data_IF_293254745699
#
_entry.id   IF_293254745699
#
_cell.length_a   1.000
_cell.length_b   1.000
_cell.length_c   1.000
_cell.angle_alpha   90.00
_cell.angle_beta   90.00
_cell.angle_gamma   90.00
#
_symmetry.space_group_name_H-M   'P 1'
#
loop_
_entity.id
_entity.type
_entity.pdbx_description
1 polymer ?
#
# COMPACT_ATOMS: atom_id res chain seq x y z
N UNK A 1 19.95 18.43 8.63
CA UNK A 1 19.27 17.94 7.44
C UNK A 1 17.43 18.33 7.45
N UNK A 2 16.95 18.82 6.38
CA UNK A 2 15.31 19.22 6.16
C UNK A 2 14.72 18.02 5.26
N UNK A 3 13.85 17.35 5.88
CA UNK A 3 12.90 17.03 5.11
C UNK A 3 11.74 17.47 4.56
N UNK A 4 11.39 17.33 3.30
CA UNK A 4 10.70 18.64 3.06
C UNK A 4 9.68 17.05 1.89
N UNK A 5 8.71 17.33 1.91
CA UNK A 5 7.53 16.88 0.40
C UNK A 5 7.35 17.83 -0.61
N UNK A 6 7.65 18.91 0.02
CA UNK A 6 7.40 20.30 -1.42
C UNK A 6 8.87 20.61 -2.05
N UNK A 7 8.73 20.71 -3.47
CA UNK A 7 9.76 20.88 -3.98
C UNK A 7 10.17 22.25 -4.56
N UNK A 8 8.86 22.95 -4.14
CA UNK A 8 9.40 24.63 -3.76
C UNK A 8 10.27 24.43 -2.47
N UNK A 9 9.66 24.46 -1.34
CA UNK A 9 10.90 23.95 -0.34
C UNK A 9 12.08 23.33 -0.44
N UNK A 10 11.77 22.46 -1.24
CA UNK A 10 13.47 21.97 -1.78
C UNK A 10 14.63 22.72 -2.47
N UNK A 11 13.66 23.48 -3.79
CA UNK A 11 14.50 24.55 -4.54
C UNK A 11 14.92 25.81 -3.59
N UNK A 12 14.37 26.62 -2.35
CA UNK A 12 14.60 26.85 -1.56
C UNK A 12 15.80 26.69 -0.85
N UNK A 13 16.02 25.41 -0.35
CA UNK A 13 17.18 25.34 0.41
C UNK A 13 18.13 24.56 -0.26
N UNK A 14 18.08 24.40 -1.65
CA UNK A 14 19.08 23.87 -2.16
C UNK A 14 19.97 24.82 -2.85
N UNK A 15 19.10 26.04 -3.02
CA UNK A 15 19.69 27.43 -3.65
C UNK A 15 20.50 28.47 -2.50
N UNK A 16 19.42 28.04 -1.00
CA UNK A 16 20.84 28.46 0.16
C UNK A 16 21.58 27.34 0.22
N UNK A 17 22.00 26.40 -0.70
CA UNK A 17 23.28 25.74 -0.24
C UNK A 17 22.93 24.96 1.23
N UNK A 18 21.63 25.12 1.81
CA UNK A 18 20.99 23.48 2.80
C UNK A 18 20.88 22.10 2.66
N UNK A 19 21.44 21.79 2.58
CA UNK A 19 21.38 20.18 3.31
C UNK A 19 19.62 19.68 3.70
N UNK A 20 19.28 19.25 2.00
CA UNK A 20 17.62 18.80 2.58
C UNK A 20 17.83 17.25 1.76
N UNK A 21 15.98 17.14 1.96
CA UNK A 21 15.81 15.43 1.31
C UNK A 21 14.18 15.94 0.83
N UNK A 22 14.04 16.04 -0.20
CA UNK A 22 13.16 15.51 -0.99
C UNK A 22 12.09 14.18 -0.94
N UNK A 23 10.93 13.85 -0.39
CA UNK A 23 10.41 13.11 -0.28
C UNK A 23 9.61 12.85 -1.10
N UNK A 24 9.09 11.87 -2.33
CA UNK A 24 8.94 11.49 -3.80
C UNK A 24 7.48 10.44 -3.85
N UNK A 25 6.68 10.90 -3.54
CA UNK A 25 5.28 9.82 -2.81
C UNK A 25 4.77 8.92 -4.44
N UNK A 26 4.75 9.55 -5.39
CA UNK A 26 4.01 9.63 -6.91
C UNK A 26 4.82 10.34 -8.28
N UNK A 27 4.40 10.01 -9.29
CA UNK A 27 5.11 10.82 -10.17
C UNK A 27 4.81 12.20 -10.62
N UNK A 28 5.57 13.13 -10.97
CA UNK A 28 5.50 14.54 -10.88
C UNK A 28 4.91 14.68 -12.07
N UNK A 29 3.77 15.53 -12.54
CA UNK A 29 3.33 15.89 -13.50
C UNK A 29 3.36 17.73 -13.68
N UNK A 30 2.61 18.50 -14.97
CA UNK A 30 2.57 19.53 -14.87
C UNK A 30 3.16 20.75 -14.55
N UNK A 31 2.88 21.61 -13.35
CA UNK A 31 4.09 22.95 -12.74
C UNK A 31 5.03 21.77 -12.03
N UNK A 32 4.48 21.10 -10.75
CA UNK A 32 5.46 20.52 -10.37
C UNK A 32 6.05 19.42 -11.23
N UNK A 33 6.79 18.93 -12.07
CA UNK A 33 7.74 18.45 -13.18
C UNK A 33 8.24 19.33 -13.54
N UNK A 34 7.94 20.30 -13.91
CA UNK A 34 9.05 21.77 -14.28
C UNK A 34 9.75 22.13 -13.03
N UNK A 35 9.25 22.40 -11.93
CA UNK A 35 10.09 22.73 -10.81
C UNK A 35 11.19 21.59 -10.11
N UNK A 36 10.51 20.70 -10.09
CA UNK A 36 11.46 19.34 -10.10
C UNK A 36 12.46 19.01 -11.39
N UNK A 37 12.16 19.47 -12.98
CA UNK A 37 13.52 19.36 -13.53
C UNK A 37 14.54 20.62 -13.24
N UNK A 38 13.59 21.88 -13.27
CA UNK A 38 15.02 22.71 -12.21
C UNK A 38 15.72 22.80 -11.35
N UNK A 39 15.13 21.94 -10.34
CA UNK A 39 15.87 21.48 -8.73
C UNK A 39 16.72 20.90 -9.12
N UNK A 40 16.74 19.46 -10.05
CA UNK A 40 17.59 18.69 -10.32
C UNK A 40 18.72 19.16 -11.09
N UNK A 41 18.80 20.38 -11.83
CA UNK A 41 19.98 21.31 -12.58
C UNK A 41 20.52 22.00 -12.20
N UNK A 42 19.74 22.91 -10.94
CA UNK A 42 20.56 23.72 -9.79
C UNK A 42 22.16 22.88 -9.57
N UNK A 43 23.09 24.06 -9.89
CA UNK A 43 24.59 24.07 -9.70
C UNK A 43 25.08 23.37 -8.25
N UNK A 44 23.90 23.78 -7.20
CA UNK A 44 24.20 23.47 -5.59
C UNK A 44 23.89 22.26 -5.39
N UNK A 45 23.26 20.93 -6.28
CA UNK A 45 22.54 19.91 -6.41
C UNK A 45 23.13 18.75 -5.68
N UNK A 46 24.09 19.09 -5.14
CA UNK A 46 25.01 17.98 -4.26
C UNK A 46 24.25 18.32 -2.63
N UNK A 47 23.57 19.46 -2.51
CA UNK A 47 22.76 19.34 -1.06
C UNK A 47 21.68 18.91 -1.20
N UNK A 48 21.33 18.45 -2.39
CA UNK A 48 19.70 17.88 -2.33
C UNK A 48 19.96 16.12 -2.42
N UNK A 49 19.35 15.43 -1.21
CA UNK A 49 18.77 13.84 -1.47
C UNK A 49 17.69 14.07 -1.66
N UNK A 50 17.12 12.64 -2.76
CA UNK A 50 16.01 12.03 -3.04
C UNK A 50 15.58 11.00 -2.26
N UNK A 51 14.27 10.54 -1.51
CA UNK A 51 13.89 9.87 -0.95
C UNK A 51 12.23 9.66 -1.53
N UNK A 52 12.50 7.95 -2.66
CA UNK A 52 11.08 7.88 -3.04
C UNK A 52 10.68 6.62 -2.23
N UNK A 53 9.37 6.61 -2.28
CA UNK A 53 8.95 5.35 -1.99
C UNK A 53 8.81 3.86 -2.83
N UNK A 54 9.57 4.13 -4.20
CA UNK A 54 9.52 2.96 -5.26
C UNK A 54 10.23 3.47 -5.85
N UNK A 55 11.37 2.12 -6.43
CA UNK A 55 12.61 2.05 -7.57
C UNK A 55 12.09 2.64 -8.56
N UNK A 56 10.67 2.50 -9.20
CA UNK A 56 10.09 3.23 -10.20
C UNK A 56 10.14 4.68 -10.60
N UNK A 57 10.03 5.29 -9.67
CA UNK A 57 10.02 7.19 -9.40
C UNK A 57 11.17 7.36 -9.58
N UNK A 58 12.64 6.90 -9.18
CA UNK A 58 14.00 7.04 -9.80
C UNK A 58 14.01 6.48 -11.00
N UNK A 59 13.56 5.58 -11.60
CA UNK A 59 13.79 5.34 -12.65
C UNK A 59 13.05 6.55 -14.06
N UNK A 60 11.78 6.19 -13.65
CA UNK A 60 10.91 7.41 -14.08
C UNK A 60 10.88 9.27 -14.34
N UNK A 61 11.62 9.27 -13.28
CA UNK A 61 12.15 10.62 -13.01
C UNK A 61 13.73 10.75 -13.75
N UNK A 62 14.36 9.57 -14.24
CA UNK A 62 15.59 9.69 -14.48
C UNK A 62 16.14 10.38 -13.40
N UNK A 63 16.67 9.71 -12.24
CA UNK A 63 17.25 10.36 -11.28
C UNK A 63 18.36 9.79 -10.43
N UNK A 64 19.03 8.58 -11.29
CA UNK A 64 19.83 7.52 -10.92
C UNK A 64 21.13 8.43 -10.66
N UNK A 65 21.19 9.17 -11.14
CA UNK A 65 22.59 10.27 -11.14
C UNK A 65 22.59 11.21 -9.73
N UNK A 66 21.52 11.34 -8.97
CA UNK A 66 21.06 11.96 -7.84
C UNK A 66 21.25 11.20 -6.45
N UNK A 67 21.90 11.89 -5.62
CA UNK A 67 21.88 11.56 -4.47
C UNK A 67 20.16 11.19 -3.97
N UNK A 68 20.52 9.26 -3.77
CA UNK A 68 18.62 9.20 -3.49
C UNK A 68 19.11 7.96 -2.50
N UNK A 69 17.44 7.39 -1.76
CA UNK A 69 17.27 6.42 -1.04
C UNK A 69 15.93 5.86 -1.52
N UNK A 70 15.75 4.44 -1.52
CA UNK A 70 13.83 3.97 -1.65
C UNK A 70 13.91 3.02 -0.39
N UNK A 71 13.00 4.27 0.24
CA UNK A 71 12.29 3.29 1.52
C UNK A 71 10.79 2.96 1.21
N UNK A 72 10.27 1.96 1.14
CA UNK A 72 9.03 1.72 1.24
C UNK A 72 8.17 2.06 2.65
N UNK A 73 6.56 2.54 2.24
CA UNK A 73 6.05 2.74 3.07
C UNK A 73 6.38 1.52 4.49
N UNK A 74 5.61 1.53 5.55
CA UNK A 74 5.74 0.43 6.80
C UNK A 74 4.10 0.98 7.51
N UNK A 75 4.07 0.14 8.64
CA UNK A 75 3.11 -0.39 9.28
C UNK A 75 3.53 0.17 10.72
N UNK A 76 2.88 0.00 11.92
CA UNK A 76 3.09 0.50 13.38
C UNK A 76 3.15 -1.22 13.75
N UNK A 77 3.97 -1.84 14.26
CA UNK A 77 4.27 -3.13 14.51
C UNK A 77 4.25 -3.34 16.14
N UNK A 78 3.06 -3.78 16.87
CA UNK A 78 3.32 -3.66 18.18
C UNK A 78 4.11 -5.07 18.65
N UNK A 79 4.81 -4.82 19.75
CA UNK A 79 5.37 -5.97 20.08
C UNK A 79 5.02 -6.53 21.35
N UNK A 80 3.70 -6.93 21.35
CA UNK A 80 3.18 -7.61 21.96
C UNK A 80 1.82 -7.92 21.59
N UNK A 81 1.85 -8.95 21.40
CA UNK A 81 0.18 -9.87 21.12
C UNK A 81 0.11 -10.30 19.66
N UNK A 82 0.43 -11.72 19.61
CA UNK A 82 0.29 -12.40 18.71
C UNK A 82 -1.06 -13.07 18.48
N UNK A 83 -1.80 -13.04 19.45
CA UNK A 83 -2.98 -13.76 20.01
C UNK A 83 -3.72 -13.21 18.57
N UNK A 84 -4.16 -13.97 17.63
CA UNK A 84 -4.92 -13.53 16.65
C UNK A 84 -6.17 -14.28 16.99
N UNK A 85 -7.49 -12.98 17.57
CA UNK A 85 -8.42 -13.16 18.58
C UNK A 85 -9.42 -13.43 16.82
N UNK A 86 -9.23 -14.48 16.28
CA UNK A 86 -10.00 -14.48 15.20
C UNK A 86 -11.78 -14.51 15.08
N UNK A 87 -12.36 -13.74 15.07
CA UNK A 87 -13.63 -13.28 15.25
C UNK A 87 -14.85 -13.95 14.05
N UNK A 88 -14.74 -13.57 13.33
CA UNK A 88 -14.97 -13.47 11.75
C UNK A 88 -14.88 -14.82 10.81
N UNK A 89 -15.35 -16.00 10.94
CA UNK A 89 -15.45 -17.14 9.94
C UNK A 89 -15.99 -17.04 9.07
N UNK A 90 -15.87 -17.29 7.42
CA UNK A 90 -16.27 -17.26 6.38
C UNK A 90 -16.48 -15.83 6.03
N UNK A 91 -15.30 -14.86 6.61
CA UNK A 91 -15.15 -13.67 6.30
C UNK A 91 -13.83 -12.83 5.48
N UNK A 92 -13.95 -12.21 4.74
CA UNK A 92 -13.14 -11.32 3.83
C UNK A 92 -13.22 -9.53 4.42
N UNK A 93 -11.59 -9.62 4.73
CA UNK A 93 -12.13 -8.21 5.40
C UNK A 93 -10.77 -7.13 4.38
N UNK A 94 -11.66 -5.64 3.79
CA UNK A 94 -11.04 -5.05 3.18
C UNK A 94 -10.91 -3.56 3.81
N UNK A 95 -9.65 -3.20 3.60
CA UNK A 95 -9.67 -2.31 4.65
C UNK A 95 -9.07 -1.26 3.88
N UNK A 96 -9.46 0.89 3.24
CA UNK A 96 -9.21 1.74 2.43
C UNK A 96 -10.23 2.69 1.90
N UNK A 97 -9.37 3.31 1.04
CA UNK A 97 -10.80 4.51 0.29
C UNK A 97 -11.02 3.15 -1.04
N UNK A 98 -12.39 3.96 -1.73
CA UNK A 98 -13.23 3.06 -2.25
C UNK A 98 -12.90 3.77 -4.19
N UNK A 99 -11.87 4.59 -4.00
CA UNK A 99 -11.94 5.12 -5.77
C UNK A 99 -11.68 3.88 -6.21
N UNK A 100 -11.91 4.49 -7.78
CA UNK A 100 -12.27 2.83 -9.00
C UNK A 100 -11.02 2.87 -9.04
N UNK A 101 -10.48 1.40 -9.16
CA UNK A 101 -9.15 0.63 -9.08
C UNK A 101 -8.68 0.34 -7.97
N UNK A 102 -9.51 0.53 -7.08
CA UNK A 102 -9.03 -0.01 -5.75
C UNK A 102 -9.30 -1.24 -5.11
N UNK A 103 -10.29 -1.77 -5.91
CA UNK A 103 -10.76 -3.36 -5.93
C UNK A 103 -12.20 -3.68 -5.34
N UNK A 104 -12.81 -2.52 -5.37
CA UNK A 104 -14.30 -2.74 -5.43
C UNK A 104 -14.95 -3.51 -6.13
N UNK A 105 -15.21 -3.28 -7.49
CA UNK A 105 -15.15 -3.99 -8.47
C UNK A 105 -15.43 -5.47 -8.30
N UNK A 106 -14.25 -5.57 -7.94
CA UNK A 106 -13.85 -6.99 -7.93
C UNK A 106 -14.16 -7.84 -6.43
N UNK A 107 -14.29 -6.91 -5.64
CA UNK A 107 -15.25 -7.29 -4.50
C UNK A 107 -16.75 -7.54 -4.51
N UNK A 108 -17.17 -6.89 -5.06
CA UNK A 108 -18.62 -7.09 -5.98
C UNK A 108 -18.73 -8.11 -6.79
N UNK A 109 -17.67 -8.10 -7.47
CA UNK A 109 -17.83 -9.01 -8.59
C UNK A 109 -17.94 -10.93 -7.28
N UNK A 110 -17.03 -11.06 -6.57
CA UNK A 110 -16.83 -12.06 -5.51
C UNK A 110 -18.13 -12.61 -5.11
N UNK A 111 -18.67 -10.99 -4.59
CA UNK A 111 -19.64 -11.51 -3.56
C UNK A 111 -21.13 -11.71 -4.44
N UNK A 112 -21.12 -11.44 -5.35
CA UNK A 112 -22.17 -12.53 -6.06
C UNK A 112 -21.85 -14.03 -6.52
N UNK A 113 -20.66 -14.47 -6.82
CA UNK A 113 -20.48 -15.69 -6.89
C UNK A 113 -19.81 -16.93 -5.55
N UNK A 114 -20.19 -15.57 -4.13
CA UNK A 114 -19.98 -16.78 -3.02
C UNK A 114 -21.03 -16.22 -2.14
N UNK A 115 -21.93 -16.65 -2.22
CA UNK A 115 -23.24 -15.98 -1.12
C UNK A 115 -22.89 -16.17 -0.17
N UNK A 116 -22.05 -17.55 0.75
CA UNK A 116 -21.88 -17.77 1.95
C UNK A 116 -20.71 -16.93 2.66
N UNK A 117 -19.93 -16.66 1.80
CA UNK A 117 -18.57 -15.21 1.77
C UNK A 117 -19.03 -13.95 2.67
N UNK A 118 -18.79 -13.66 3.80
CA UNK A 118 -19.05 -12.31 3.85
C UNK A 118 -18.03 -11.45 3.52
N UNK A 119 -18.32 -10.24 3.13
CA UNK A 119 -17.25 -9.09 2.62
C UNK A 119 -17.21 -7.88 3.35
N UNK A 120 -16.67 -7.69 4.39
CA UNK A 120 -16.63 -6.62 5.51
C UNK A 120 -15.46 -5.61 4.90
N UNK A 121 -15.77 -4.19 4.31
CA UNK A 121 -15.61 -2.90 3.99
C UNK A 121 -15.55 -1.76 4.73
N UNK A 122 -13.91 -1.80 5.43
CA UNK A 122 -13.61 -0.37 5.86
C UNK A 122 -12.95 0.75 5.28
N UNK A 123 -13.94 1.74 4.98
CA UNK A 123 -13.26 2.54 3.94
C UNK A 123 -14.60 4.05 4.05
N UNK A 124 -14.54 5.06 4.21
CA UNK A 124 -15.20 6.13 3.37
C UNK A 124 -15.90 6.49 1.81
N UNK A 125 -17.06 5.91 1.71
CA UNK A 125 -17.42 6.34 0.24
C UNK A 125 -17.85 7.62 0.18
N UNK A 126 -17.14 8.62 -0.42
CA UNK A 126 -17.23 9.57 -0.95
C UNK A 126 -18.78 9.87 -1.54
N UNK A 127 -19.76 10.55 -1.11
CA UNK A 127 -20.97 11.25 -2.23
C UNK A 127 -20.86 10.83 -3.53
N UNK A 128 -19.47 11.93 -4.03
CA UNK A 128 -18.85 12.29 -5.43
C UNK A 128 -18.81 10.76 -6.34
N UNK A 129 -18.22 10.11 -5.66
CA UNK A 129 -18.16 8.44 -6.42
C UNK A 129 -19.60 7.66 -6.18
N UNK A 130 -20.33 8.18 -7.79
CA UNK A 130 -21.01 7.79 -8.02
C UNK A 130 -20.88 6.08 -8.34
N UNK A 131 -20.22 5.62 -7.64
CA UNK A 131 -20.60 3.79 -7.42
C UNK A 131 -22.15 3.75 -7.67
N UNK A 132 -22.54 3.71 -8.72
CA UNK A 132 -24.68 3.89 -8.69
C UNK A 132 -25.12 2.88 -8.39
N UNK A 133 -25.80 3.41 -7.47
CA UNK A 133 -27.29 2.57 -6.92
C UNK A 133 -27.03 1.63 -5.94
N UNK A 134 -26.96 1.37 -4.97
CA UNK A 134 -27.50 0.34 -3.86
C UNK A 134 -28.48 -0.67 -4.75
N UNK A 135 -28.20 -0.84 -5.44
CA UNK A 135 -29.49 -2.04 -6.55
C UNK A 135 -28.49 -3.15 -7.03
N UNK A 136 -27.43 -2.84 -7.34
CA UNK A 136 -26.46 -4.09 -7.50
C UNK A 136 -24.71 -4.35 -6.56
N UNK A 137 -25.44 -4.03 -5.11
CA UNK A 137 -24.20 -4.59 -4.07
C UNK A 137 -24.97 -5.66 -3.49
N UNK A 138 -24.49 -7.02 -3.36
CA UNK A 138 -24.65 -8.32 -2.82
C UNK A 138 -24.81 -8.04 -1.19
N UNK A 139 -25.88 -8.79 -0.93
CA UNK A 139 -26.47 -8.48 0.49
C UNK A 139 -25.33 -8.72 1.69
N UNK A 140 -24.21 -9.91 1.18
CA UNK A 140 -23.29 -10.53 1.74
C UNK A 140 -21.90 -9.02 1.83
N UNK A 141 -22.05 -8.12 1.33
CA UNK A 141 -21.21 -6.93 1.47
C UNK A 141 -21.52 -6.44 2.65
N UNK A 142 -20.62 -5.90 3.78
CA UNK A 142 -21.21 -4.74 5.16
C UNK A 142 -20.29 -4.14 4.76
N UNK A 143 -20.66 -2.97 4.56
CA UNK A 143 -19.94 -1.41 4.85
C UNK A 143 -19.79 -1.19 6.15
N UNK A 144 -18.58 -1.42 6.80
CA UNK A 144 -17.94 -0.79 8.48
C UNK A 144 -17.91 0.39 8.24
N UNK A 145 -17.69 1.44 7.53
CA UNK A 145 -17.45 2.90 7.58
C UNK A 145 -16.15 3.32 7.90
N UNK A 146 -15.98 4.41 8.23
CA UNK A 146 -14.40 4.23 8.30
C UNK A 146 -13.83 4.19 10.11
N UNK A 147 -12.58 3.92 9.88
CA UNK A 147 -12.07 3.85 11.53
C UNK A 147 -10.77 4.52 11.30
N UNK A 148 -10.42 5.00 12.84
CA UNK A 148 -8.90 5.81 13.04
C UNK A 148 -7.83 4.72 12.87
N UNK A 149 -6.88 5.05 12.46
CA UNK A 149 -5.60 4.48 12.30
C UNK A 149 -5.42 3.47 13.11
N UNK A 150 -5.00 4.04 14.28
CA UNK A 150 -4.56 3.16 15.27
C UNK A 150 -5.94 2.02 15.79
N UNK A 151 -6.69 2.01 15.38
CA UNK A 151 -7.57 0.61 15.44
C UNK A 151 -7.78 0.02 14.18
N UNK A 152 -7.26 0.19 13.16
CA UNK A 152 -7.06 -0.59 12.30
C UNK A 152 -6.54 -2.03 12.57
N UNK A 153 -4.87 -2.22 12.64
CA UNK A 153 -4.74 -3.37 12.92
C UNK A 153 -5.62 -4.23 14.46
N UNK A 154 -6.34 -4.18 15.28
CA UNK A 154 -7.07 -4.28 16.24
C UNK A 154 -8.18 -4.71 15.33
N UNK A 155 -8.64 -4.57 14.08
CA UNK A 155 -9.73 -4.95 13.15
C UNK A 155 -9.43 -6.26 12.83
N UNK A 156 -8.36 -5.49 12.13
CA UNK A 156 -7.92 -6.88 10.88
C UNK A 156 -7.35 -8.02 11.78
N UNK A 157 -7.20 -8.20 12.90
CA UNK A 157 -6.59 -9.73 13.42
C UNK A 157 -7.75 -10.29 13.95
N UNK A 158 -8.69 -9.82 13.43
CA UNK A 158 -10.64 -10.70 14.05
C UNK A 158 -10.41 -11.11 12.23
N UNK A 159 -9.94 -11.03 11.38
CA UNK A 159 -9.53 -11.79 10.30
C UNK A 159 -8.75 -12.49 9.57
N UNK A 160 -9.17 -13.81 9.07
CA UNK A 160 -8.21 -14.52 8.26
C UNK A 160 -7.84 -13.94 6.92
N UNK A 161 -8.13 -13.74 6.16
CA UNK A 161 -8.27 -13.70 5.07
C UNK A 161 -8.51 -11.64 4.74
N UNK A 162 -7.44 -11.12 4.07
CA UNK A 162 -7.64 -9.54 4.08
C UNK A 162 -7.25 -9.46 2.47
N UNK A 163 -8.05 -8.34 1.70
CA UNK A 163 -8.67 -8.40 0.38
C UNK A 163 -7.50 -7.40 -0.32
N UNK A 164 -6.66 -7.25 -1.29
CA UNK A 164 -6.20 -6.02 -1.46
C UNK A 164 -6.10 -6.46 -3.64
N UNK A 165 -7.01 -6.50 -3.70
CA UNK A 165 -7.66 -7.03 -5.03
C UNK A 165 -7.80 -5.58 -6.22
N UNK A 166 -6.95 -5.19 -6.29
CA UNK A 166 -6.22 -3.97 -7.21
C UNK A 166 -6.22 -4.17 -8.66
N UNK A 167 -7.00 -2.88 -9.66
CA UNK A 167 -7.06 -2.75 -10.96
C UNK A 167 -5.77 -2.75 -11.43
N UNK A 168 -5.19 -3.09 -13.19
CA UNK A 168 -4.94 -2.82 -13.44
C UNK A 168 -4.36 -1.05 -13.67
N UNK A 169 -5.28 -0.66 -13.68
CA UNK A 169 -5.39 0.91 -13.70
C UNK A 169 -6.05 1.37 -12.25
N UNK A 170 -5.25 2.24 -11.61
CA UNK A 170 -5.23 2.81 -10.82
C UNK A 170 -5.50 4.37 -10.82
N UNK A 171 -6.38 4.93 -10.22
CA UNK A 171 -6.44 6.36 -10.65
C UNK A 171 -6.13 6.93 -8.91
N UNK A 172 -5.10 8.43 -8.88
CA UNK A 172 -5.04 9.34 -8.07
C UNK A 172 -6.61 9.61 -7.44
N UNK A 173 -6.34 10.48 -6.07
CA UNK A 173 -7.65 10.69 -5.45
C UNK A 173 -8.27 11.64 -6.44
N UNK A 174 -7.62 12.67 -6.77
CA UNK A 174 -7.81 14.08 -7.27
C UNK A 174 -7.85 14.26 -9.15
N UNK A 175 -7.26 13.09 -9.07
CA UNK A 175 -6.87 13.04 -10.91
C UNK A 175 -6.98 11.81 -11.62
N UNK A 176 -7.13 11.84 -12.72
CA UNK A 176 -6.97 11.23 -13.56
C UNK A 176 -5.45 10.47 -13.85
N UNK A 177 -4.36 11.01 -13.35
CA UNK A 177 -3.31 10.20 -13.03
C UNK A 177 -2.83 9.03 -12.70
N UNK A 178 -2.72 7.80 -13.48
CA UNK A 178 -2.17 6.71 -13.32
C UNK A 178 -0.84 6.88 -12.14
N UNK A 179 -1.57 5.79 -10.96
CA UNK A 179 -0.28 5.41 -10.07
C UNK A 179 0.07 4.19 -9.72
N UNK A 180 -0.32 3.32 -10.36
CA UNK A 180 -0.46 1.70 -10.28
C UNK A 180 0.65 1.13 -10.13
N UNK A 181 2.13 2.03 -11.21
CA UNK A 181 3.11 1.44 -11.13
C UNK A 181 4.24 2.09 -10.05
N UNK A 182 3.84 2.79 -9.25
CA UNK A 182 4.18 4.15 -7.95
C UNK A 182 3.87 3.32 -6.89
N UNK A 183 3.10 2.70 -6.97
CA UNK A 183 1.86 2.46 -5.29
C UNK A 183 2.69 1.92 -4.77
N UNK A 184 2.31 2.27 -3.00
CA UNK A 184 3.11 1.90 -1.65
C UNK A 184 1.75 1.74 -0.62
N UNK A 185 1.04 0.95 -0.97
CA UNK A 185 -0.17 0.90 0.01
C UNK A 185 0.01 0.77 0.96
N UNK A 186 -0.57 1.33 2.39
CA UNK A 186 0.01 1.26 3.50
C UNK A 186 -0.83 -0.18 4.47
N UNK A 187 -2.19 -0.33 3.20
CA UNK A 187 -2.82 -1.45 4.01
C UNK A 187 -2.02 -2.83 3.68
N UNK A 188 -1.51 -3.19 2.61
CA UNK A 188 -0.69 -4.11 2.35
C UNK A 188 0.06 -4.50 4.03
N UNK A 189 1.00 -3.32 4.30
CA UNK A 189 1.44 -3.25 5.48
C UNK A 189 0.92 -3.61 6.90
N UNK A 190 0.24 -2.76 6.79
CA UNK A 190 -0.81 -3.06 8.14
C UNK A 190 -1.36 -4.27 8.04
N UNK A 191 -2.00 -5.23 7.22
CA UNK A 191 -2.03 -6.79 6.64
C UNK A 191 -1.18 -7.75 6.75
N UNK A 192 0.32 -7.43 6.58
CA UNK A 192 1.33 -8.15 7.44
C UNK A 192 1.07 -7.75 8.90
N UNK A 193 0.75 -6.46 9.22
CA UNK A 193 1.12 -6.87 10.85
C UNK A 193 0.15 -7.22 11.23
N UNK A 194 -0.95 -7.99 10.82
CA UNK A 194 -2.17 -8.05 11.42
C UNK A 194 -1.97 -9.59 11.51
N UNK A 195 -1.40 -9.58 10.60
CA UNK A 195 -0.93 -11.65 10.41
C UNK A 195 -2.03 -12.52 9.61
N UNK A 196 -2.40 -11.50 8.68
CA UNK A 196 -3.71 -11.76 7.46
C UNK A 196 -2.78 -12.57 6.85
N UNK A 197 -3.74 -13.69 6.10
CA UNK A 197 -3.30 -14.07 4.88
C UNK A 197 -4.41 -13.29 3.42
N UNK A 198 -3.33 -12.42 2.70
CA UNK A 198 -2.72 -11.28 2.05
C UNK A 198 -3.61 -12.38 0.30
N UNK A 199 -4.46 -11.80 0.26
CA UNK A 199 -4.97 -11.70 -1.61
C UNK A 199 -5.00 -10.52 -2.23
N UNK A 200 -3.88 -10.77 -2.92
CA UNK A 200 -3.84 -9.85 -3.74
C UNK A 200 -3.50 -9.88 -5.05
N UNK A 201 -3.76 -8.78 -5.61
CA UNK A 201 -3.77 -9.00 -7.04
C UNK A 201 -2.08 -9.27 -7.83
N UNK A 202 -1.65 -9.30 -9.21
CA UNK A 202 -0.97 -9.90 -9.95
C UNK A 202 -0.37 -8.11 -10.56
N UNK A 203 0.61 -6.97 -9.55
CA UNK A 203 0.85 -5.95 -9.80
C UNK A 203 2.27 -5.71 -9.42
N UNK A 204 3.24 -5.50 -10.63
CA UNK A 204 4.39 -5.41 -11.19
C UNK A 204 4.96 -4.67 -9.55
N UNK A 205 3.92 -3.47 -9.30
CA UNK A 205 4.78 -2.63 -8.29
C UNK A 205 4.96 -2.99 -6.85
N UNK A 206 3.94 -4.36 -6.54
CA UNK A 206 4.27 -5.34 -5.32
C UNK A 206 5.13 -6.25 -5.34
N UNK A 207 5.68 -6.75 -6.28
CA UNK A 207 6.36 -7.96 -6.41
C UNK A 207 7.92 -8.11 -5.77
N UNK A 208 8.11 -6.44 -5.12
CA UNK A 208 9.39 -6.58 -4.32
C UNK A 208 9.12 -7.05 -3.03
N UNK A 209 8.02 -6.79 -2.58
CA UNK A 209 7.34 -6.64 -1.43
C UNK A 209 6.63 -7.85 -1.10
N UNK A 210 5.45 -8.91 -2.36
CA UNK A 210 4.79 -9.48 -2.04
C UNK A 210 5.56 -10.75 -3.04
N UNK A 211 5.16 -12.39 -2.43
CA UNK A 211 5.85 -13.04 -2.57
C UNK A 211 5.00 -14.22 -2.08
N UNK A 212 4.57 -14.62 -3.23
CA UNK A 212 3.69 -15.60 -4.19
C UNK A 212 3.46 -17.15 -2.90
N UNK A 213 2.49 -17.55 -2.08
CA UNK A 213 2.89 -18.98 -2.19
C UNK A 213 3.64 -18.43 -0.58
N UNK A 214 4.36 -17.32 -0.34
CA UNK A 214 5.14 -17.11 0.61
C UNK A 214 4.53 -16.14 1.96
N UNK A 215 4.30 -15.05 1.42
CA UNK A 215 3.84 -14.13 2.83
C UNK A 215 2.55 -13.29 2.10
N UNK A 216 2.25 -13.97 0.98
CA UNK A 216 0.68 -13.58 0.28
C UNK A 216 -0.04 -14.34 -0.70
N UNK A 217 -0.94 -14.72 -1.42
CA UNK A 217 -1.48 -15.15 -2.52
C UNK A 217 -1.69 -14.25 -3.49
N UNK A 218 -1.14 -14.43 -4.83
CA UNK A 218 -1.19 -13.90 -6.01
C UNK A 218 -1.79 -13.99 -6.82
N UNK A 219 -3.13 -13.52 -7.41
CA UNK A 219 -4.14 -13.96 -8.23
C UNK A 219 -4.00 -13.03 -9.49
N UNK A 220 -4.66 -13.11 -10.33
CA UNK A 220 -4.90 -12.54 -11.70
C UNK A 220 -6.21 -11.79 -11.81
N UNK A 221 -6.70 -10.78 -11.98
CA UNK A 221 -8.00 -10.35 -11.58
C UNK A 221 -9.24 -10.47 -12.86
N UNK A 222 -8.60 -10.66 -13.79
CA UNK A 222 -8.95 -11.38 -14.62
C UNK A 222 -10.01 -12.30 -15.15
N UNK A 223 -9.23 -13.22 -13.79
CA UNK A 223 -10.23 -14.77 -13.41
C UNK A 223 -10.41 -14.70 -12.01
N UNK A 224 -12.13 -13.93 -12.15
CA UNK A 224 -12.82 -14.08 -10.87
C UNK A 224 -12.70 -15.55 -10.10
N UNK A 225 -12.97 -16.61 -10.80
CA UNK A 225 -13.54 -17.96 -10.33
C UNK A 225 -12.04 -18.45 -9.54
N UNK A 226 -10.97 -18.29 -9.82
CA UNK A 226 -9.67 -18.54 -9.35
C UNK A 226 -9.43 -18.10 -7.52
N UNK A 227 -10.07 -16.80 -7.88
CA UNK A 227 -10.09 -16.08 -6.65
C UNK A 227 -11.19 -17.30 -5.32
N UNK A 228 -12.77 -17.01 -6.31
CA UNK A 228 -13.05 -18.10 -5.21
C UNK A 228 -12.56 -19.22 -5.14
N UNK A 229 -12.30 -19.60 -5.69
CA UNK A 229 -11.29 -21.51 -5.55
C UNK A 229 -10.90 -21.64 -4.33
N UNK A 230 -9.81 -20.43 -4.50
CA UNK A 230 -8.47 -20.23 -3.66
C UNK A 230 -8.90 -19.30 -2.19
N UNK A 231 -10.22 -18.80 -2.26
CA UNK A 231 -10.60 -18.09 -0.70
C UNK A 231 -11.11 -19.59 -0.35
N UNK A 232 -12.25 -20.60 -0.88
CA UNK A 232 -12.66 -21.43 -0.03
C UNK A 232 -11.42 -22.80 -0.02
N UNK A 233 -10.98 -22.65 -0.68
CA UNK A 233 -9.76 -23.63 -0.59
C UNK A 233 -9.23 -23.49 1.33
N UNK A 234 -8.80 -22.11 1.41
CA UNK A 234 -8.24 -21.39 2.15
C UNK A 234 -9.06 -21.18 3.67
N UNK A 235 -10.33 -21.26 3.61
CA UNK A 235 -11.08 -21.23 4.81
C UNK A 235 -11.63 -22.45 5.08
N UNK A 236 -11.90 -23.79 4.38
CA UNK A 236 -12.14 -25.14 4.52
C UNK A 236 -10.53 -25.79 4.92
N UNK A 237 -9.21 -24.80 5.16
CA UNK A 237 -7.62 -25.82 5.24
C UNK A 237 -7.58 -24.58 5.92
N UNK A 238 -7.38 -23.84 7.27
CA UNK A 238 -6.66 -22.75 7.24
C UNK A 238 -5.31 -22.96 7.57
N UNK A 239 -5.14 -23.94 8.33
CA UNK A 239 -3.67 -24.45 9.01
C UNK A 239 -2.72 -24.57 7.85
N UNK A 240 -3.26 -25.23 6.44
CA UNK A 240 -2.24 -25.00 5.16
C UNK A 240 -1.37 -24.17 4.99
N UNK A 241 -2.04 -22.52 5.54
CA UNK A 241 -2.02 -21.44 5.27
C UNK A 241 -1.25 -20.53 6.32
N UNK A 242 -0.64 -21.67 7.69
CA UNK A 242 -0.15 -20.85 8.64
C UNK A 242 1.37 -20.12 8.51
N UNK A 243 1.98 -20.88 7.26
CA UNK A 243 3.27 -20.25 6.98
C UNK A 243 3.23 -19.07 6.18
N UNK A 244 2.17 -18.68 5.71
CA UNK A 244 1.77 -17.35 4.92
C UNK A 244 1.32 -16.36 6.20
N UNK A 245 0.79 -16.66 7.03
CA UNK A 245 0.43 -15.26 8.18
C UNK A 245 1.98 -15.64 9.10
N UNK A 246 2.73 -16.57 9.34
CA UNK A 246 3.83 -16.21 10.22
C UNK A 246 4.96 -15.57 9.31
N UNK A 247 5.49 -15.41 8.03
CA UNK A 247 5.81 -14.85 6.64
C UNK A 247 5.46 -13.37 6.83
N UNK A 248 3.73 -13.22 6.81
CA UNK A 248 3.38 -11.83 7.25
C UNK A 248 3.83 -11.57 8.12
N UNK A 249 3.82 -11.98 9.32
CA UNK A 249 4.81 -11.33 10.30
C UNK A 249 5.69 -10.86 10.17
N UNK A 250 6.58 -11.73 10.02
CA UNK A 250 8.02 -11.82 9.55
C UNK A 250 8.32 -10.32 8.85
N UNK A 251 7.56 -10.03 7.47
CA UNK A 251 7.84 -9.18 6.81
C UNK A 251 6.92 -7.70 7.20
N UNK A 252 6.56 -7.87 8.33
CA UNK A 252 5.74 -6.67 9.27
C UNK A 252 7.09 -6.29 9.36
N UNK A 253 7.82 -6.79 10.26
CA UNK A 253 8.89 -6.14 10.87
C UNK A 253 10.25 -5.54 10.22
N UNK A 254 10.27 -6.04 8.33
CA UNK A 254 11.05 -5.49 7.85
C UNK A 254 10.37 -4.40 6.89
N UNK A 255 8.95 -4.12 7.42
CA UNK A 255 8.78 -3.01 6.41
C UNK A 255 7.67 -2.53 7.81
N UNK A 256 7.80 -2.17 9.12
CA UNK A 256 7.81 -0.88 10.40
C UNK A 256 8.08 0.45 9.86
N UNK A 257 7.45 1.42 10.48
CA UNK A 257 7.68 2.50 10.60
C UNK A 257 9.32 3.04 11.37
N UNK A 258 9.55 2.18 12.33
CA UNK A 258 10.33 2.47 12.76
C UNK A 258 11.84 1.47 12.60
N UNK A 259 12.15 0.35 11.40
CA UNK A 259 12.77 -0.13 10.91
C UNK A 259 13.32 1.19 9.75
N UNK A 260 12.01 1.95 8.93
CA UNK A 260 12.51 2.82 8.43
C UNK A 260 12.85 3.77 8.45
N UNK A 261 12.75 4.49 9.81
CA UNK A 261 13.20 5.42 10.75
C UNK A 261 14.54 4.69 10.86
N UNK A 262 14.94 3.67 11.47
CA UNK A 262 16.40 2.90 11.62
C UNK A 262 17.78 3.29 10.00
N UNK A 263 17.14 2.96 9.30
CA UNK A 263 17.33 2.64 7.32
C UNK A 263 17.65 4.34 7.07
N UNK A 264 16.77 5.10 7.07
CA UNK A 264 16.86 6.50 6.89
C UNK A 264 17.89 7.20 7.75
N UNK A 265 17.78 7.21 9.10
CA UNK A 265 19.14 7.63 10.00
C UNK A 265 20.27 7.01 9.37
N UNK A 266 20.29 5.84 9.43
CA UNK A 266 21.64 5.39 8.97
C UNK A 266 22.15 5.67 7.51
N UNK A 267 21.12 6.26 6.53
CA UNK A 267 21.64 6.56 5.44
C UNK A 267 21.93 7.94 5.59
N UNK A 268 21.34 8.81 6.26
CA UNK A 268 21.75 10.45 6.29
C UNK A 268 23.04 10.75 7.72
N UNK A 269 23.58 9.83 8.27
CA UNK A 269 24.75 9.46 9.18
C UNK A 269 26.05 9.27 8.78
N UNK A 270 26.06 8.25 7.19
CA UNK A 270 27.16 8.23 6.40
C UNK A 270 27.56 9.58 5.49
N UNK A 271 26.61 11.09 5.46
CA UNK A 271 26.75 12.14 5.05
C UNK A 271 26.94 13.36 5.91
N UNK A 272 27.25 13.09 6.97
CA UNK A 272 27.66 14.36 8.11
C UNK A 272 28.93 14.75 8.14
N UNK A 273 29.97 13.74 7.14
CA UNK A 273 31.37 13.89 6.98
C UNK A 273 31.39 14.56 5.96
#
# INVERSE_FOLDING_TARGET
>A
FILSRSILTSIILTFLNIKNILEIHHNLSGISKILFNILIKLPVKKKLTILAINRNLIKDLKISKIKHIVLDDGSDVKKKEFSSNFKYENTCVYTGSLYKGKGLEIITKLSKIMPNVEFHIYGEKKTSDKVNSNSFISKNIKFKGHVSYSQINKILRKYHIALMPYEKKISARSSNLEISKYISPLKMFDYFAAGNIIFASNLKAFNHVLKNNVNALILNNSNIVNWKILINKVFRNLSDYDHIKHNALQSSKKFSWDNRAKKFLKFISFFKN
#
